data_IF_324901196486
#
_entry.id   IF_324901196486
#
_cell.length_a   1.000
_cell.length_b   1.000
_cell.length_c   1.000
_cell.angle_alpha   90.00
_cell.angle_beta   90.00
_cell.angle_gamma   90.00
#
_symmetry.space_group_name_H-M   'P 1'
#
loop_
_entity.id
_entity.type
_entity.pdbx_description
1 polymer ?
#
# COMPACT_ATOMS: atom_id res chain seq x y z
N UNK A 1 29.05 -21.16 3.03
CA UNK A 1 28.76 -19.80 1.84
C UNK A 1 27.30 -19.30 1.67
N UNK A 2 26.81 -18.31 2.99
CA UNK A 2 25.59 -18.01 2.92
C UNK A 2 25.19 -16.23 3.23
N UNK A 3 26.00 -16.19 2.36
CA UNK A 3 26.22 -14.04 2.74
C UNK A 3 26.01 -13.58 1.45
N UNK A 4 25.74 -14.00 0.37
CA UNK A 4 26.13 -13.82 -1.53
C UNK A 4 24.51 -13.09 -1.61
N UNK A 5 23.85 -13.20 -1.36
CA UNK A 5 22.61 -12.80 -2.05
C UNK A 5 21.86 -11.77 -1.82
N UNK A 6 21.68 -10.92 -0.55
CA UNK A 6 21.39 -9.56 -0.41
C UNK A 6 22.16 -8.67 -1.03
N UNK A 7 23.31 -8.83 -1.18
CA UNK A 7 24.19 -7.93 -2.41
C UNK A 7 23.85 -7.78 -3.84
N UNK A 8 23.46 -9.36 -4.04
CA UNK A 8 23.14 -9.19 -5.28
C UNK A 8 21.67 -8.46 -5.85
N UNK A 9 20.94 -8.83 -5.41
CA UNK A 9 19.89 -7.81 -5.40
C UNK A 9 20.28 -6.39 -5.70
N UNK A 10 20.41 -5.94 -4.71
CA UNK A 10 20.69 -4.59 -4.96
C UNK A 10 21.93 -3.78 -6.09
N UNK A 11 22.59 -4.65 -6.50
CA UNK A 11 23.11 -4.75 -7.51
C UNK A 11 22.57 -4.68 -8.73
N UNK A 12 21.67 -5.57 -9.07
CA UNK A 12 20.65 -5.54 -9.88
C UNK A 12 19.56 -4.86 -10.27
N UNK A 13 19.57 -3.72 -9.16
CA UNK A 13 18.51 -2.48 -9.39
C UNK A 13 19.54 -1.32 -9.48
N UNK A 14 21.04 -1.18 -9.30
CA UNK A 14 21.40 0.04 -9.51
C UNK A 14 22.04 -0.60 -11.02
N UNK A 15 22.09 -1.52 -11.63
CA UNK A 15 23.03 -1.65 -12.89
C UNK A 15 21.70 -1.75 -13.98
N UNK A 16 21.02 -0.68 -14.01
CA UNK A 16 20.26 -0.74 -15.27
C UNK A 16 20.64 -0.01 -16.41
N UNK A 17 20.48 -0.31 -17.39
CA UNK A 17 21.50 0.83 -18.07
C UNK A 17 20.75 1.82 -18.18
N UNK A 18 21.76 3.46 -18.17
CA UNK A 18 20.76 5.04 -18.26
C UNK A 18 20.44 5.32 -20.06
N UNK A 19 19.48 4.12 -20.19
CA UNK A 19 18.53 4.88 -21.07
C UNK A 19 17.51 5.70 -20.43
N UNK A 20 17.44 7.11 -20.76
CA UNK A 20 16.48 8.05 -20.22
C UNK A 20 15.17 7.26 -19.91
N UNK A 21 15.01 7.40 -19.29
CA UNK A 21 13.65 6.63 -18.29
C UNK A 21 12.60 7.71 -18.58
N UNK A 22 11.68 7.12 -19.40
CA UNK A 22 10.93 7.99 -20.16
C UNK A 22 9.84 9.08 -18.67
N UNK A 23 9.65 10.16 -18.81
CA UNK A 23 8.79 10.70 -17.48
C UNK A 23 7.46 10.06 -17.33
N UNK A 24 7.43 9.21 -16.01
CA UNK A 24 5.65 8.54 -15.72
C UNK A 24 4.61 9.93 -15.89
N UNK A 25 3.79 9.75 -16.20
CA UNK A 25 2.47 10.30 -16.36
C UNK A 25 2.29 11.48 -15.09
N UNK A 26 3.47 11.29 -13.82
CA UNK A 26 3.56 12.59 -13.21
C UNK A 26 2.56 12.56 -11.83
N UNK A 27 1.93 11.12 -11.59
CA UNK A 27 0.79 11.13 -10.48
C UNK A 27 0.75 9.51 -10.35
N UNK A 28 0.72 9.02 -9.15
CA UNK A 28 0.51 7.48 -9.27
C UNK A 28 -0.89 7.22 -7.98
N UNK A 29 -1.77 6.14 -7.30
CA UNK A 29 -2.01 5.85 -6.75
C UNK A 29 -1.29 5.18 -5.40
N UNK A 30 -0.47 4.08 -6.17
CA UNK A 30 0.39 3.09 -5.60
C UNK A 30 1.87 3.53 -5.29
N UNK A 31 2.38 3.99 -6.20
CA UNK A 31 3.73 4.13 -5.68
C UNK A 31 3.99 6.03 -5.24
N UNK A 32 4.90 6.64 -5.52
CA UNK A 32 5.56 7.26 -4.57
C UNK A 32 4.87 8.95 -5.10
N UNK A 33 4.86 9.34 -6.40
CA UNK A 33 4.81 9.92 -6.98
C UNK A 33 3.25 10.82 -6.26
N UNK A 34 2.80 11.95 -5.99
CA UNK A 34 2.01 12.78 -5.78
C UNK A 34 0.70 12.96 -6.57
N UNK A 35 -0.09 13.51 -6.71
CA UNK A 35 -0.93 13.62 -7.71
C UNK A 35 -0.59 14.74 -8.08
N UNK A 36 -0.11 16.18 -7.48
CA UNK A 36 0.29 17.61 -7.62
C UNK A 36 -0.92 18.53 -7.02
N UNK A 37 -0.56 19.57 -6.52
CA UNK A 37 -1.01 20.30 -6.29
C UNK A 37 -3.07 20.75 -7.16
N UNK A 38 -4.08 20.29 -6.53
CA UNK A 38 -5.43 20.65 -6.88
C UNK A 38 -5.97 19.86 -7.44
N UNK A 39 -5.37 18.51 -7.89
CA UNK A 39 -5.81 17.40 -8.55
C UNK A 39 -6.05 16.46 -7.40
N UNK A 40 -7.16 15.42 -7.73
CA UNK A 40 -8.36 14.13 -6.95
C UNK A 40 -8.31 13.32 -8.02
N UNK A 41 -7.64 12.14 -7.02
CA UNK A 41 -7.76 10.68 -7.71
C UNK A 41 -8.78 9.75 -7.35
N UNK A 42 -10.33 9.32 -7.47
CA UNK A 42 -10.92 7.88 -7.02
C UNK A 42 -9.95 6.84 -7.42
N UNK A 43 -10.11 5.67 -6.51
CA UNK A 43 -9.53 4.79 -6.85
C UNK A 43 -10.51 3.34 -6.33
N UNK A 44 -10.61 2.20 -7.17
CA UNK A 44 -10.78 1.22 -6.42
C UNK A 44 -10.08 -0.06 -6.77
N UNK A 45 -9.82 -0.69 -5.58
CA UNK A 45 -9.05 -2.42 -5.57
C UNK A 45 -10.01 -3.52 -5.17
N UNK A 46 -9.71 -4.67 -5.64
CA UNK A 46 -10.48 -5.56 -5.43
C UNK A 46 -9.22 -6.65 -5.39
N UNK A 47 -9.51 -8.06 -4.13
CA UNK A 47 -8.66 -8.65 -4.24
C UNK A 47 -8.24 -9.50 -2.76
N UNK A 48 -7.64 -10.01 -2.37
CA UNK A 48 -7.20 -10.44 -1.41
C UNK A 48 -6.69 -9.20 0.07
N UNK A 49 -7.02 -8.66 0.35
CA UNK A 49 -8.05 -9.34 1.55
C UNK A 49 -9.70 -9.02 1.33
N UNK A 50 -9.56 -7.49 0.58
CA UNK A 50 -10.98 -7.52 0.45
C UNK A 50 -11.25 -6.62 -0.88
N UNK A 51 -12.36 -5.66 -0.54
CA UNK A 51 -12.26 -4.29 -1.87
C UNK A 51 -12.05 -2.99 -1.00
N UNK A 52 -11.34 -1.95 -1.68
CA UNK A 52 -11.35 -1.05 -1.42
C UNK A 52 -11.12 -0.04 -1.70
N UNK A 53 -11.84 1.31 -1.54
CA UNK A 53 -12.22 2.10 -2.23
C UNK A 53 -11.62 3.54 -1.59
N UNK A 54 -10.88 4.59 -2.76
CA UNK A 54 -10.25 5.48 -1.91
C UNK A 54 -10.31 6.79 -2.88
N UNK A 55 -10.36 7.78 -1.90
CA UNK A 55 -10.37 9.33 -2.52
C UNK A 55 -8.65 9.58 -1.96
N UNK A 56 -8.12 10.55 -2.86
CA UNK A 56 -6.76 11.03 -2.05
C UNK A 56 -6.97 12.37 -3.38
N UNK A 57 -6.36 13.68 -2.65
CA UNK A 57 -6.44 15.26 -2.54
C UNK A 57 -5.08 15.69 -2.75
N UNK A 58 -4.27 16.11 -4.14
CA UNK A 58 -2.82 17.27 -3.61
C UNK A 58 -3.51 18.16 -3.16
N UNK A 59 -2.87 18.52 -1.66
CA UNK A 59 -2.81 19.73 -1.17
C UNK A 59 -1.55 20.69 -1.37
N UNK A 60 -0.41 19.88 -2.14
CA UNK A 60 0.92 20.70 -2.33
C UNK A 60 1.30 19.67 -3.31
N UNK A 61 2.44 19.94 -4.05
CA UNK A 61 3.23 19.51 -5.00
C UNK A 61 3.83 17.80 -4.38
N UNK A 62 4.02 18.38 -2.97
CA UNK A 62 4.71 16.38 -2.41
C UNK A 62 3.18 16.37 -1.20
N UNK A 63 2.24 15.95 -1.18
CA UNK A 63 1.52 16.26 -0.01
C UNK A 63 -0.11 15.97 -0.51
N UNK A 64 -0.52 14.52 -0.40
CA UNK A 64 -1.69 14.52 -0.79
C UNK A 64 -2.48 13.73 0.15
N UNK A 65 -3.64 14.14 0.80
CA UNK A 65 -4.36 13.63 1.56
C UNK A 65 -5.76 13.27 1.32
N UNK A 66 -6.23 12.31 1.99
CA UNK A 66 -7.54 11.84 1.66
C UNK A 66 -7.96 10.51 2.65
N UNK A 67 -9.06 9.64 2.04
CA UNK A 67 -9.80 8.60 2.77
C UNK A 67 -9.61 7.82 1.69
N UNK A 68 -9.74 6.31 2.64
CA UNK A 68 -10.00 5.04 2.46
C UNK A 68 -11.22 4.35 3.23
N UNK A 69 -11.88 3.41 2.41
CA UNK A 69 -13.05 2.72 2.80
C UNK A 69 -12.99 1.15 2.41
N UNK A 70 -12.65 0.00 3.50
CA UNK A 70 -12.28 -1.31 2.75
C UNK A 70 -12.95 -1.90 3.57
N UNK A 71 -13.60 -2.47 2.83
CA UNK A 71 -14.75 -4.28 2.81
C UNK A 71 -13.84 -5.17 2.90
N UNK A 72 -13.43 -6.07 4.43
CA UNK A 72 -12.57 -7.33 3.84
C UNK A 72 -13.67 -8.61 4.10
N UNK A 73 -12.87 -9.69 3.74
CA UNK A 73 -13.13 -10.89 3.77
C UNK A 73 -12.08 -11.35 4.19
N UNK A 74 -10.96 -11.34 4.76
CA UNK A 74 -10.08 -11.53 5.06
C UNK A 74 -8.95 -10.61 5.73
N UNK A 75 -9.10 -11.14 7.23
CA UNK A 75 -8.32 -10.82 8.61
C UNK A 75 -7.25 -10.12 8.83
N UNK A 76 -7.31 -8.79 8.25
CA UNK A 76 -6.05 -8.18 8.21
C UNK A 76 -4.70 -8.90 7.23
N UNK A 77 -5.34 -9.41 5.95
CA UNK A 77 -4.76 -10.00 4.74
C UNK A 77 -4.13 -11.79 5.67
N UNK A 78 -4.23 -12.01 6.94
CA UNK A 78 -4.23 -13.46 7.74
C UNK A 78 -4.28 -14.09 6.28
N UNK A 79 -3.91 -14.99 5.98
CA UNK A 79 -4.30 -16.32 4.79
C UNK A 79 -5.19 -17.19 5.49
N UNK A 80 -4.99 -17.29 6.79
CA UNK A 80 -5.68 -18.35 7.64
C UNK A 80 -6.97 -18.32 7.85
N UNK A 81 -7.08 -16.74 8.16
CA UNK A 81 -8.48 -16.01 8.35
C UNK A 81 -9.20 -15.08 7.97
N UNK A 82 -10.45 -15.70 8.10
CA UNK A 82 -11.52 -15.28 7.07
C UNK A 82 -12.64 -14.67 7.86
N UNK A 83 -12.67 -13.45 8.13
CA UNK A 83 -13.71 -12.65 9.00
C UNK A 83 -13.99 -11.70 8.25
N UNK A 84 -15.43 -11.43 7.81
CA UNK A 84 -15.76 -9.74 7.42
C UNK A 84 -15.63 -8.96 8.46
N UNK A 85 -15.33 -7.78 7.56
CA UNK A 85 -14.34 -6.49 8.79
C UNK A 85 -14.68 -5.34 7.22
N UNK A 86 -14.73 -4.16 8.03
CA UNK A 86 -14.97 -2.70 7.96
C UNK A 86 -13.76 -2.00 8.18
N UNK A 87 -13.07 -0.96 7.28
CA UNK A 87 -11.98 -0.11 7.98
C UNK A 87 -12.50 1.13 7.19
N UNK A 88 -12.20 2.43 8.13
CA UNK A 88 -12.49 3.77 7.40
C UNK A 88 -11.36 4.42 8.05
N UNK A 89 -10.40 4.80 7.09
CA UNK A 89 -9.21 5.23 7.21
C UNK A 89 -8.78 6.49 7.05
N UNK A 90 -8.22 7.57 7.26
CA UNK A 90 -7.63 8.33 6.42
C UNK A 90 -6.56 8.21 5.77
N UNK A 91 -5.77 8.80 4.92
CA UNK A 91 -4.84 8.53 3.98
C UNK A 91 -4.14 9.52 3.69
N UNK A 92 -2.85 9.74 4.40
CA UNK A 92 -1.40 11.16 4.06
C UNK A 92 -0.64 10.46 3.41
N UNK A 93 -0.31 11.04 2.38
CA UNK A 93 0.71 10.75 1.76
C UNK A 93 2.07 11.68 1.25
N UNK A 94 2.98 11.73 2.22
CA UNK A 94 4.37 12.58 2.10
C UNK A 94 5.26 11.82 0.65
N UNK A 95 5.53 12.71 -0.25
CA UNK A 95 6.94 12.81 -0.95
C UNK A 95 8.52 12.93 -0.52
N UNK A 96 8.88 12.33 -0.14
CA UNK A 96 10.21 12.76 0.34
C UNK A 96 11.24 13.43 -0.19
N UNK A 97 11.25 12.62 -1.27
CA UNK A 97 12.35 12.79 -2.34
C UNK A 97 11.90 12.66 -4.03
N UNK A 98 12.36 13.02 -5.01
CA UNK A 98 11.99 12.63 -6.48
C UNK A 98 13.00 12.96 -7.76
N UNK A 99 13.40 12.41 -7.94
CA UNK A 99 14.17 12.08 -9.37
C UNK A 99 13.83 12.07 -10.60
N UNK A 100 14.63 12.29 -11.79
CA UNK A 100 13.73 11.52 -12.78
C UNK A 100 13.85 10.05 -13.12
N UNK A 101 13.95 9.56 -12.39
CA UNK A 101 14.13 7.78 -12.33
C UNK A 101 13.37 7.01 -11.42
N UNK A 102 13.34 7.85 -9.91
CA UNK A 102 12.77 7.33 -8.87
C UNK A 102 12.67 8.64 -7.89
N UNK A 103 10.94 7.94 -7.40
CA UNK A 103 10.53 9.06 -6.47
C UNK A 103 10.30 7.90 -5.07
N UNK A 104 10.08 8.59 -3.95
CA UNK A 104 10.13 8.27 -2.18
C UNK A 104 9.12 8.51 -1.63
N UNK A 105 8.19 8.09 -1.17
CA UNK A 105 7.23 8.44 -0.23
C UNK A 105 6.72 7.50 1.35
N UNK A 106 6.41 8.24 1.96
CA UNK A 106 5.91 7.84 3.30
C UNK A 106 3.74 8.06 3.24
N UNK A 107 3.29 6.79 3.61
CA UNK A 107 2.22 7.04 3.55
C UNK A 107 1.55 6.74 5.07
N UNK A 108 0.37 7.49 5.38
CA UNK A 108 -0.07 7.04 7.13
C UNK A 108 -1.71 6.48 6.52
N UNK A 109 -1.99 5.84 7.27
CA UNK A 109 -3.18 5.62 7.15
C UNK A 109 -4.19 5.34 8.36
N UNK A 110 -4.07 5.96 9.24
CA UNK A 110 -5.10 5.68 10.65
C UNK A 110 -6.23 5.71 10.37
N UNK A 111 -7.17 4.85 11.54
CA UNK A 111 -8.39 4.70 11.57
C UNK A 111 -8.96 3.73 12.05
N UNK A 112 -10.40 3.96 12.26
CA UNK A 112 -11.24 3.03 13.39
C UNK A 112 -11.19 1.30 12.05
N UNK A 113 -10.98 0.09 12.89
CA UNK A 113 -11.50 -1.10 11.76
C UNK A 113 -12.55 -1.98 12.77
N UNK A 114 -13.51 -2.72 11.93
CA UNK A 114 -14.73 -3.52 12.71
C UNK A 114 -14.22 -5.10 12.14
N UNK A 115 -14.28 -5.84 12.79
CA UNK A 115 -13.94 -7.44 12.45
C UNK A 115 -15.59 -7.83 13.05
N UNK A 116 -16.08 -8.83 12.14
CA UNK A 116 -17.35 -9.51 12.32
C UNK A 116 -17.15 -11.12 12.88
N UNK A 117 -17.38 -11.45 14.31
CA UNK A 117 -16.64 -13.12 13.94
C UNK A 117 -17.92 -13.85 15.06
N UNK A 118 -18.67 -14.98 14.50
CA UNK A 118 -19.23 -15.61 15.40
C UNK A 118 -20.34 -14.80 16.18
N UNK A 119 -20.87 -13.91 15.31
CA UNK A 119 -21.35 -12.97 16.74
C UNK A 119 -21.26 -11.91 17.46
N UNK A 120 -19.47 -11.83 17.54
CA UNK A 120 -19.06 -10.88 18.24
C UNK A 120 -18.14 -9.88 17.22
N UNK A 121 -17.95 -8.34 17.79
CA UNK A 121 -17.61 -7.70 16.73
C UNK A 121 -16.22 -7.30 17.63
N UNK A 122 -15.24 -7.94 16.91
CA UNK A 122 -13.62 -6.98 17.22
C UNK A 122 -13.93 -5.62 16.81
N UNK A 123 -13.21 -4.77 17.34
CA UNK A 123 -13.41 -2.85 17.21
C UNK A 123 -11.85 -2.80 17.87
N UNK A 124 -11.38 -2.17 16.65
CA UNK A 124 -9.58 -1.52 16.91
C UNK A 124 -9.18 -0.33 15.99
N UNK A 125 -8.23 0.10 16.20
CA UNK A 125 -7.48 1.23 15.72
C UNK A 125 -6.55 0.51 14.29
N UNK A 126 -6.48 1.37 13.24
CA UNK A 126 -4.85 0.57 12.59
C UNK A 126 -4.71 1.80 12.44
N UNK A 127 -3.29 1.88 12.30
CA UNK A 127 -2.17 2.62 11.80
C UNK A 127 -0.94 2.15 11.27
N UNK A 128 -1.80 2.07 9.99
CA UNK A 128 -0.40 1.35 8.75
C UNK A 128 0.17 2.67 8.34
N UNK A 129 1.65 2.44 8.44
CA UNK A 129 2.46 3.16 7.73
C UNK A 129 3.13 2.77 6.61
N UNK A 130 3.45 2.98 5.83
CA UNK A 130 4.49 2.37 4.85
C UNK A 130 5.40 3.74 3.87
N UNK A 131 6.72 2.65 3.65
CA UNK A 131 7.33 3.47 3.32
C UNK A 131 7.75 2.64 0.87
N UNK A 132 6.96 3.88 0.80
CA UNK A 132 7.37 3.31 -0.77
C UNK A 132 7.96 3.98 -1.86
N UNK A 133 8.98 3.11 -3.10
CA UNK A 133 9.71 3.73 -4.07
C UNK A 133 8.60 3.96 -5.20
N UNK A 134 8.41 4.49 -5.80
CA UNK A 134 8.16 3.95 -7.65
C UNK A 134 9.24 4.85 -8.50
N UNK A 135 9.18 3.77 -9.79
CA UNK A 135 10.32 3.34 -10.59
C UNK A 135 9.48 4.04 -12.13
N UNK A 136 9.05 5.13 -13.03
CA UNK A 136 8.94 4.90 -13.90
C UNK A 136 9.84 3.94 -15.10
N UNK A 137 8.79 3.21 -15.47
CA UNK A 137 9.73 2.24 -16.76
C UNK A 137 9.52 2.83 -17.98
N UNK A 138 8.03 3.73 -18.30
CA UNK A 138 7.99 3.94 -19.71
C UNK A 138 6.92 5.39 -18.80
N UNK A 139 6.73 6.01 -20.16
CA UNK A 139 5.00 7.30 -19.69
C UNK A 139 4.14 6.37 -19.66
N UNK A 140 3.95 4.84 -19.78
CA UNK A 140 2.60 4.79 -19.47
C UNK A 140 2.87 3.47 -18.18
N UNK A 141 3.91 3.01 -17.55
CA UNK A 141 4.18 2.13 -16.72
C UNK A 141 4.95 2.68 -15.08
N UNK A 142 4.36 2.82 -14.38
CA UNK A 142 4.99 3.01 -13.48
C UNK A 142 5.31 1.14 -12.29
N UNK A 143 6.46 1.18 -11.78
CA UNK A 143 6.64 -0.08 -10.83
C UNK A 143 6.87 1.09 -9.79
N UNK A 144 5.70 0.33 -8.48
CA UNK A 144 6.39 0.59 -7.21
C UNK A 144 7.23 -1.01 -6.68
N UNK A 145 7.93 -0.68 -5.43
CA UNK A 145 8.18 -1.24 -4.53
C UNK A 145 8.28 -0.96 -3.41
N UNK A 146 7.99 -1.72 -1.85
CA UNK A 146 8.06 -1.00 -0.77
C UNK A 146 7.59 -2.10 0.44
N UNK A 147 8.34 -1.13 1.32
CA UNK A 147 8.07 -1.82 3.22
C UNK A 147 6.45 -1.24 3.79
N UNK A 148 5.74 -1.98 4.02
CA UNK A 148 4.66 -1.96 4.50
C UNK A 148 4.39 -2.47 5.89
N UNK A 149 4.04 -1.57 7.19
CA UNK A 149 3.69 -1.74 8.26
C UNK A 149 1.94 -1.56 8.33
N UNK A 150 0.94 -2.70 8.53
CA UNK A 150 0.14 -2.25 8.91
C UNK A 150 -0.45 -2.39 10.06
N UNK A 151 0.07 -1.66 10.67
CA UNK A 151 -0.09 -2.36 12.52
C UNK A 151 -1.75 -1.52 12.63
N UNK A 152 -1.80 -2.39 13.71
CA UNK A 152 -3.52 -2.02 14.42
C UNK A 152 -3.68 -2.68 15.58
N UNK A 153 -4.16 -2.24 16.52
CA UNK A 153 -4.41 -2.93 17.68
C UNK A 153 -6.13 -2.80 18.01
N UNK A 154 -6.44 -4.04 18.55
CA UNK A 154 -7.84 -4.20 18.99
C UNK A 154 -7.94 -3.93 20.53
N UNK A 155 -9.27 -3.58 20.64
CA UNK A 155 -10.05 -3.17 22.00
C UNK A 155 -11.18 -4.04 22.17
N UNK A 156 -10.48 -5.00 23.30
CA UNK A 156 -11.39 -6.55 23.75
C UNK A 156 -10.47 -7.59 23.97
N UNK A 157 -10.98 -8.80 23.84
CA UNK A 157 -10.78 -9.84 24.65
C UNK A 157 -9.39 -10.82 24.05
N UNK A 158 -9.37 -10.44 22.88
CA UNK A 158 -8.90 -11.96 22.24
C UNK A 158 -7.72 -11.42 21.33
N UNK A 159 -7.04 -10.18 21.30
CA UNK A 159 -6.60 -9.84 20.35
C UNK A 159 -5.84 -8.52 20.33
N UNK A 160 -4.31 -8.12 21.32
CA UNK A 160 -3.80 -6.83 21.57
C UNK A 160 -3.08 -6.27 20.13
N UNK A 161 -2.24 -5.44 20.26
CA UNK A 161 -1.44 -5.15 19.46
C UNK A 161 -1.24 -6.26 18.35
N UNK A 162 -1.14 -5.82 16.81
CA UNK A 162 -0.60 -6.57 15.77
C UNK A 162 0.40 -6.11 14.77
N UNK A 163 1.42 -6.56 14.41
CA UNK A 163 2.78 -5.64 13.86
C UNK A 163 3.18 -6.83 12.91
N UNK A 164 2.35 -6.62 11.48
CA UNK A 164 2.32 -6.82 9.99
C UNK A 164 3.58 -6.44 9.49
N UNK A 165 4.64 -7.17 9.39
CA UNK A 165 5.86 -6.31 8.07
C UNK A 165 5.83 -7.01 6.90
N UNK A 166 5.08 -6.45 6.13
CA UNK A 166 5.09 -6.42 4.25
C UNK A 166 5.76 -6.08 4.01
N UNK A 167 6.62 -6.69 2.47
CA UNK A 167 7.76 -6.01 1.76
C UNK A 167 7.16 -6.57 0.32
N UNK A 168 6.82 -6.25 -0.55
CA UNK A 168 6.42 -6.29 -2.05
C UNK A 168 6.53 -5.18 -2.60
N UNK A 169 5.37 -4.69 -3.99
CA UNK A 169 5.03 -3.87 -4.52
C UNK A 169 4.04 -4.32 -5.68
N UNK A 170 3.75 -3.07 -6.71
CA UNK A 170 2.84 -2.91 -8.18
C UNK A 170 3.57 -2.90 -9.16
N UNK A 171 2.33 -2.76 -9.96
CA UNK A 171 2.73 -2.01 -11.26
C UNK A 171 1.31 -0.81 -11.23
N UNK A 172 1.36 -0.21 -12.07
CA UNK A 172 0.37 0.93 -12.05
C UNK A 172 0.68 1.53 -13.80
N UNK A 173 -0.49 0.73 -14.86
CA UNK A 173 -0.48 0.60 -16.34
C UNK A 173 -1.21 1.87 -16.39
N UNK A 174 -1.07 3.04 -16.99
CA UNK A 174 -1.65 4.56 -17.52
C UNK A 174 -2.65 4.11 -18.55
N UNK A 175 -3.74 4.30 -19.05
CA UNK A 175 -4.54 3.85 -20.10
C UNK A 175 -4.27 5.66 -20.84
N UNK A 176 -4.74 6.01 -19.82
CA UNK A 176 -4.34 7.73 -20.34
C UNK A 176 -3.76 8.40 -19.21
N UNK A 177 -3.89 9.99 -19.43
CA UNK A 177 -3.16 10.73 -18.67
C UNK A 177 -3.75 10.55 -16.87
N UNK A 178 -5.05 10.37 -17.37
CA UNK A 178 -6.46 10.03 -16.39
C UNK A 178 -6.69 9.06 -15.60
N UNK A 179 -6.41 7.91 -16.35
CA UNK A 179 -6.85 6.58 -15.99
C UNK A 179 -6.04 5.63 -15.66
N UNK A 180 -5.72 4.71 -14.83
CA UNK A 180 -4.96 3.95 -14.42
C UNK A 180 -5.02 2.43 -14.03
N UNK A 181 -4.88 1.04 -14.58
CA UNK A 181 -4.89 0.20 -13.98
C UNK A 181 -4.06 -0.57 -13.32
N UNK A 182 -4.39 -0.94 -12.11
CA UNK A 182 -3.28 -0.93 -11.19
C UNK A 182 -2.86 -2.66 -10.35
N UNK A 183 -2.25 -3.24 -9.86
CA UNK A 183 -1.73 -4.74 -9.32
C UNK A 183 -0.77 -4.04 -8.60
N UNK A 184 -0.82 -4.81 -6.79
CA UNK A 184 0.22 -4.07 -5.69
C UNK A 184 -0.14 -6.33 -5.38
N UNK A 185 0.71 -6.71 -4.44
CA UNK A 185 1.51 -7.84 -3.83
C UNK A 185 2.27 -7.59 -3.27
N UNK A 186 1.55 -7.31 -1.44
CA UNK A 186 2.58 -7.23 -0.60
C UNK A 186 2.83 -8.83 0.52
N UNK A 187 3.59 -9.23 0.66
CA UNK A 187 3.02 -10.16 1.88
C UNK A 187 4.40 -10.11 2.93
N UNK A 188 4.16 -11.19 4.13
CA UNK A 188 5.52 -11.12 4.85
C UNK A 188 4.63 -11.51 6.27
N UNK A 189 5.36 -11.64 7.77
CA UNK A 189 4.94 -11.84 9.12
C UNK A 189 4.18 -10.81 9.19
N UNK A 190 2.99 -11.21 10.31
CA UNK A 190 2.19 -10.22 10.83
C UNK A 190 2.34 -10.62 12.59
N UNK A 191 3.07 -10.16 13.14
CA UNK A 191 4.05 -10.71 14.92
C UNK A 191 2.59 -10.57 15.70
N UNK A 192 2.28 -11.32 16.67
CA UNK A 192 1.13 -11.02 17.32
C UNK A 192 1.57 -11.13 19.11
N UNK A 193 2.11 -10.15 19.08
CA UNK A 193 2.57 -10.27 20.59
C UNK A 193 2.08 -11.06 22.17
N UNK A 194 0.92 -11.04 21.92
CA UNK A 194 0.11 -11.20 22.71
C UNK A 194 -0.08 -12.93 22.91
N UNK A 195 0.40 -13.16 21.99
CA UNK A 195 -0.29 -14.74 21.58
C UNK A 195 1.36 -15.83 21.38
N UNK A 196 2.63 -14.54 21.57
CA UNK A 196 3.95 -15.07 21.20
C UNK A 196 4.01 -16.11 19.36
N UNK A 197 3.33 -15.74 18.87
CA UNK A 197 2.89 -16.28 17.71
C UNK A 197 3.39 -15.21 16.85
N UNK A 198 3.46 -15.85 15.21
CA UNK A 198 2.99 -15.06 13.89
C UNK A 198 2.73 -15.69 13.08
N UNK A 199 1.92 -15.24 12.30
CA UNK A 199 0.98 -15.39 10.87
C UNK A 199 1.77 -14.55 9.83
N UNK A 200 1.36 -15.71 8.55
CA UNK A 200 1.21 -15.59 7.13
C UNK A 200 0.55 -14.10 6.78
N UNK A 201 0.77 -13.29 6.71
CA UNK A 201 -0.31 -12.47 6.18
C UNK A 201 -0.12 -11.63 4.44
N UNK A 202 -0.39 -11.32 3.81
CA UNK A 202 -0.21 -11.54 2.17
C UNK A 202 -1.54 -10.24 1.59
N UNK A 203 -1.24 -9.29 0.74
CA UNK A 203 -2.17 -8.41 0.07
C UNK A 203 -1.79 -8.64 -1.53
N UNK A 204 -3.44 -9.12 -2.10
CA UNK A 204 -2.75 -9.09 -3.61
C UNK A 204 -4.22 -8.07 -4.47
N UNK A 205 -4.45 -7.30 -4.52
CA UNK A 205 -5.34 -6.20 -5.22
C UNK A 205 -4.66 -6.09 -6.75
N UNK A 206 -5.73 -5.95 -7.18
CA UNK A 206 -6.04 -5.21 -8.51
C UNK A 206 -7.08 -4.00 -8.14
N UNK A 207 -6.86 -3.13 -9.15
CA UNK A 207 -7.27 -1.78 -8.90
C UNK A 207 -7.26 -1.24 -10.55
N UNK A 208 -7.91 0.20 -10.35
CA UNK A 208 -8.35 1.06 -11.14
C UNK A 208 -8.20 2.33 -10.41
N UNK A 209 -7.97 3.64 -11.38
CA UNK A 209 -7.72 4.93 -10.81
C UNK A 209 -8.23 5.99 -11.45
N UNK A 210 -8.93 6.69 -11.34
CA UNK A 210 -9.40 8.30 -12.15
C UNK A 210 -8.93 9.39 -11.46
N UNK A 211 -8.27 10.37 -12.07
CA UNK A 211 -7.82 11.16 -11.61
C UNK A 211 -8.38 12.75 -12.46
N UNK A 212 -8.83 13.57 -11.42
CA UNK A 212 -9.49 14.34 -12.41
C UNK A 212 -9.12 16.03 -11.96
#
# INVERSE_FOLDING_TARGET
>A
MKRLVPGLLLACLLALPGTALARGQGWSILAADTLGRGNTAFSGQIGWPGLTLGVLHGTSEKVDIGGKFSFNWGREGWVRHTSPGIKLQGWLRVELAKTNSVSFALTFQPGPLFYFDDGDTDVGLALPVAFVVGIPVSSALMVNVGLDMPFHVYFGRSIGPVIPILVGGGLEYFIDSKLAASFNLRMGPALIPDWDESEFAMEALFGIAYRF
#
